data_IF_106685154833
#
_entry.id   IF_106685154833
#
_cell.length_a   1.000
_cell.length_b   1.000
_cell.length_c   1.000
_cell.angle_alpha   90.00
_cell.angle_beta   90.00
_cell.angle_gamma   90.00
#
_symmetry.space_group_name_H-M   'P 1'
#
loop_
_entity.id
_entity.type
_entity.pdbx_description
1 polymer ?
#
# COMPACT_ATOMS: atom_id res chain seq x y z
N UNK A 1 -4.10 22.32 8.21
CA UNK A 1 -2.74 22.37 7.27
C UNK A 1 -1.69 22.66 7.82
N UNK A 2 -0.83 21.46 8.32
CA UNK A 2 0.64 21.72 8.69
C UNK A 2 1.54 21.51 7.43
N UNK A 3 2.10 22.36 7.12
CA UNK A 3 3.13 21.76 6.29
C UNK A 3 4.10 21.69 7.28
N UNK A 4 4.88 19.96 6.83
CA UNK A 4 5.93 19.49 7.45
C UNK A 4 6.96 19.70 6.31
N UNK A 5 8.06 21.18 6.47
CA UNK A 5 8.92 21.38 5.55
C UNK A 5 9.73 20.46 5.90
N UNK A 6 10.72 19.30 5.41
CA UNK A 6 11.44 18.73 5.75
C UNK A 6 12.29 18.86 4.52
N UNK A 7 12.87 20.44 4.93
CA UNK A 7 14.37 20.67 4.34
C UNK A 7 15.14 19.58 4.36
N UNK A 8 15.94 18.40 3.10
CA UNK A 8 16.93 17.75 3.03
C UNK A 8 17.72 18.44 2.68
N UNK A 9 18.93 18.37 3.66
CA UNK A 9 20.05 18.83 3.48
C UNK A 9 20.86 18.86 2.25
N UNK A 10 20.92 19.51 1.08
CA UNK A 10 21.88 19.60 0.69
C UNK A 10 23.53 20.19 1.06
N UNK A 11 24.19 19.01 1.10
CA UNK A 11 25.56 18.98 0.95
C UNK A 11 26.12 17.42 1.43
N UNK A 12 26.69 16.87 0.37
CA UNK A 12 27.84 16.02 0.57
C UNK A 12 28.73 15.45 -0.81
N UNK A 13 29.35 16.56 -1.33
CA UNK A 13 30.29 16.66 -1.85
C UNK A 13 31.76 17.08 -0.82
N UNK A 14 32.02 15.04 -0.30
CA UNK A 14 33.28 15.41 0.71
C UNK A 14 33.52 13.70 0.85
N UNK A 15 34.63 13.35 0.40
CA UNK A 15 34.82 11.80 0.58
C UNK A 15 35.52 11.43 1.34
N UNK A 16 34.25 10.71 2.73
CA UNK A 16 34.82 10.21 4.00
C UNK A 16 34.65 8.87 4.03
N UNK A 17 35.30 8.13 3.99
CA UNK A 17 34.88 6.28 4.34
C UNK A 17 34.39 6.62 5.18
N UNK A 18 32.70 5.67 4.95
CA UNK A 18 31.96 5.70 5.68
C UNK A 18 32.20 3.79 5.82
N UNK A 19 32.41 3.78 7.34
CA UNK A 19 32.46 2.30 8.20
C UNK A 19 31.20 1.53 7.03
N UNK A 20 31.27 -0.14 7.05
CA UNK A 20 30.01 -0.93 6.69
C UNK A 20 29.57 -0.82 7.81
N UNK A 21 29.57 -0.50 9.05
CA UNK A 21 28.54 -0.65 9.89
C UNK A 21 27.64 0.48 10.13
N UNK A 22 28.12 1.68 9.85
CA UNK A 22 27.37 3.01 9.31
C UNK A 22 26.78 2.96 8.21
N UNK A 23 26.87 2.27 7.26
CA UNK A 23 26.30 1.91 5.91
C UNK A 23 24.64 0.89 6.53
N UNK A 24 25.20 0.33 7.07
CA UNK A 24 23.84 -0.63 7.24
C UNK A 24 22.72 -0.09 8.47
N UNK A 25 23.23 0.75 9.10
CA UNK A 25 22.34 1.74 10.29
C UNK A 25 22.15 2.91 9.21
N UNK A 26 22.16 3.45 8.27
CA UNK A 26 21.98 4.40 7.39
C UNK A 26 20.92 3.41 6.68
N UNK A 27 21.45 2.13 5.75
CA UNK A 27 20.05 1.98 5.18
C UNK A 27 19.02 1.21 5.90
N UNK A 28 19.08 0.83 7.72
CA UNK A 28 17.73 0.01 8.39
C UNK A 28 16.91 1.90 8.39
N UNK A 29 18.18 2.78 8.84
CA UNK A 29 17.30 4.38 8.72
C UNK A 29 16.00 4.61 7.44
N UNK A 30 16.76 4.52 6.42
CA UNK A 30 16.05 4.66 5.26
C UNK A 30 15.27 3.75 5.00
N UNK A 31 15.01 2.39 5.36
CA UNK A 31 13.88 1.74 5.30
C UNK A 31 12.60 1.84 5.92
N UNK A 32 13.38 2.25 7.72
CA UNK A 32 12.20 2.85 8.71
C UNK A 32 11.58 3.81 7.91
N UNK A 33 12.12 5.10 7.47
CA UNK A 33 11.66 6.02 6.88
C UNK A 33 10.52 6.20 5.55
N UNK A 34 10.73 5.00 4.79
CA UNK A 34 10.33 4.73 3.83
C UNK A 34 9.17 3.93 4.03
N UNK A 35 9.07 2.90 5.08
CA UNK A 35 8.03 2.28 5.96
C UNK A 35 7.27 3.55 6.57
N UNK A 36 7.45 4.38 7.04
CA UNK A 36 6.45 5.12 8.23
C UNK A 36 5.61 6.19 7.06
N UNK A 37 6.70 6.31 5.80
CA UNK A 37 6.11 6.72 4.67
C UNK A 37 4.98 6.28 4.35
N UNK A 38 5.47 5.16 3.89
CA UNK A 38 4.12 4.17 3.15
C UNK A 38 3.06 3.85 4.02
N UNK A 39 3.23 3.92 5.65
CA UNK A 39 2.43 3.46 5.88
C UNK A 39 0.82 4.97 6.78
N UNK A 40 1.96 5.94 7.04
CA UNK A 40 1.09 7.34 6.60
C UNK A 40 0.66 7.70 5.29
N UNK A 41 1.50 6.92 4.33
CA UNK A 41 0.35 7.33 2.94
C UNK A 41 -0.41 6.23 2.96
N UNK A 42 -0.60 5.14 3.70
CA UNK A 42 -2.13 4.26 4.00
C UNK A 42 -3.39 4.93 4.29
N UNK A 43 -2.81 5.61 5.85
CA UNK A 43 -3.80 6.23 6.78
C UNK A 43 -4.19 6.84 6.56
N UNK A 44 -3.22 8.18 5.84
CA UNK A 44 -4.39 9.26 5.29
C UNK A 44 -4.85 9.47 4.16
N UNK A 45 -5.21 7.98 3.48
CA UNK A 45 -6.35 7.73 2.28
C UNK A 45 -7.08 6.53 2.77
N UNK A 46 -7.50 6.95 3.90
CA UNK A 46 -8.37 5.73 4.07
C UNK A 46 -9.89 7.13 4.34
N UNK A 47 -11.25 6.95 3.51
CA UNK A 47 -12.36 7.40 4.10
C UNK A 47 -12.62 7.76 5.25
N UNK A 48 -12.11 7.00 6.44
CA UNK A 48 -12.50 7.04 7.60
C UNK A 48 -11.12 6.50 8.60
N UNK A 49 -10.95 7.86 9.31
CA UNK A 49 -9.68 7.55 10.17
C UNK A 49 -9.56 6.65 11.21
N UNK A 50 -8.60 5.45 10.74
CA UNK A 50 -8.34 4.50 11.84
C UNK A 50 -7.96 4.71 13.11
N UNK A 51 -7.01 5.71 12.95
CA UNK A 51 -6.06 6.89 14.02
C UNK A 51 -6.98 8.29 14.19
N UNK A 52 -7.01 8.64 15.72
CA UNK A 52 -7.24 9.83 16.14
C UNK A 52 -5.74 10.23 16.90
N UNK A 53 -5.99 11.72 17.48
CA UNK A 53 -5.00 11.92 18.47
C UNK A 53 -5.72 12.97 19.84
N UNK A 54 -6.04 11.82 20.61
CA UNK A 54 -6.37 12.54 21.71
C UNK A 54 -5.95 12.62 22.96
N UNK A 55 -5.99 13.89 23.93
CA UNK A 55 -4.93 14.32 24.80
C UNK A 55 -3.64 13.36 24.70
N UNK A 56 -3.18 13.65 23.84
CA UNK A 56 -1.63 14.17 23.32
C UNK A 56 -1.80 12.37 22.96
N UNK A 57 -1.70 11.50 22.66
CA UNK A 57 -1.33 10.64 22.29
C UNK A 57 -2.71 9.86 20.95
N UNK A 58 -1.97 9.07 19.81
CA UNK A 58 -2.61 8.38 18.92
C UNK A 58 -3.43 7.31 19.65
N UNK A 59 -4.55 7.42 18.69
CA UNK A 59 -5.60 6.13 19.50
C UNK A 59 -6.20 5.43 18.79
N UNK A 60 -6.54 3.78 18.39
CA UNK A 60 -7.43 3.54 17.04
C UNK A 60 -8.88 3.50 17.15
N UNK A 61 -9.53 4.30 16.05
CA UNK A 61 -11.26 4.35 15.59
C UNK A 61 -11.60 3.43 14.56
N UNK A 62 -10.75 2.14 14.65
CA UNK A 62 -11.38 1.41 13.68
C UNK A 62 -12.47 0.64 14.36
N UNK A 63 -13.82 0.48 13.33
CA UNK A 63 -15.04 0.09 13.43
C UNK A 63 -14.60 -1.58 13.74
N UNK A 64 -15.10 -1.74 14.91
CA UNK A 64 -15.32 -3.31 15.23
C UNK A 64 -15.96 -4.24 14.03
N UNK A 65 -15.45 -5.31 13.79
CA UNK A 65 -16.36 -5.69 12.51
C UNK A 65 -17.08 -6.53 13.00
N UNK A 66 -18.85 -5.75 13.03
CA UNK A 66 -20.02 -7.08 13.04
C UNK A 66 -20.21 -7.95 12.15
N UNK A 67 -20.57 -9.45 12.99
CA UNK A 67 -20.49 -10.46 12.31
C UNK A 67 -21.52 -10.74 11.27
N UNK A 68 -21.26 -11.18 9.96
CA UNK A 68 -22.27 -12.19 9.05
C UNK A 68 -22.64 -13.27 9.66
N UNK A 69 -23.37 -13.59 9.82
CA UNK A 69 -24.09 -15.19 10.33
C UNK A 69 -25.19 -15.40 11.44
N UNK A 70 -26.67 -14.88 10.75
CA UNK A 70 -27.24 -15.07 12.00
C UNK A 70 -28.12 -16.73 11.78
N UNK A 71 -28.09 -17.37 12.70
CA UNK A 71 -29.28 -18.57 12.81
C UNK A 71 -29.03 -18.84 14.06
N UNK A 72 -30.33 -18.24 15.08
CA UNK A 72 -31.35 -18.82 16.42
C UNK A 72 -30.43 -20.36 17.01
N UNK A 73 -30.13 -19.82 18.06
CA UNK A 73 -30.14 -21.04 19.10
C UNK A 73 -29.75 -20.07 20.87
N UNK A 74 -30.78 -20.14 21.75
CA UNK A 74 -30.31 -19.46 22.84
C UNK A 74 -29.29 -20.12 23.51
N UNK A 75 -28.39 -18.97 23.99
CA UNK A 75 -27.54 -19.23 25.35
C UNK A 75 -26.05 -18.48 24.96
N UNK A 76 -25.85 -17.20 26.23
CA UNK A 76 -24.86 -16.51 26.20
C UNK A 76 -23.46 -17.05 25.82
N UNK A 77 -23.03 -16.52 24.74
CA UNK A 77 -21.86 -16.95 23.80
C UNK A 77 -20.83 -15.96 24.75
N UNK A 78 -19.92 -16.56 25.22
CA UNK A 78 -18.42 -16.35 25.46
C UNK A 78 -17.96 -14.85 25.05
N UNK A 79 -17.87 -14.05 25.81
CA UNK A 79 -16.38 -13.15 26.21
C UNK A 79 -15.38 -14.04 25.86
N UNK A 80 -14.18 -13.54 25.38
CA UNK A 80 -13.09 -14.21 25.83
C UNK A 80 -12.34 -13.43 27.07
N UNK A 81 -12.98 -14.12 28.06
CA UNK A 81 -12.66 -13.71 29.64
C UNK A 81 -11.42 -13.83 28.96
N UNK A 82 -10.71 -12.52 29.53
CA UNK A 82 -9.32 -12.41 30.17
C UNK A 82 -9.77 -13.44 31.60
N UNK A 83 -9.03 -14.53 30.80
CA UNK A 83 -8.97 -15.72 32.20
C UNK A 83 -7.55 -14.78 33.08
N UNK A 84 -7.94 -14.06 33.95
CA UNK A 84 -6.98 -13.69 35.48
C UNK A 84 -7.23 -15.12 35.75
N UNK A 85 -6.07 -15.69 34.69
CA UNK A 85 -5.69 -17.10 35.58
C UNK A 85 -5.09 -16.20 37.52
N UNK A 86 -5.41 -16.22 38.59
CA UNK A 86 -5.48 -15.55 39.90
C UNK A 86 -4.59 -16.47 39.73
N UNK A 87 -3.24 -15.58 39.87
CA UNK A 87 -2.23 -16.27 40.79
C UNK A 87 -2.17 -16.31 41.84
N UNK A 88 -2.52 -16.94 42.67
CA UNK A 88 -2.77 -17.42 44.26
C UNK A 88 -0.94 -17.22 44.50
N UNK A 89 -0.63 -15.97 44.65
CA UNK A 89 0.13 -15.78 45.85
C UNK A 89 0.26 -16.20 47.20
N UNK A 90 0.72 -17.72 47.51
CA UNK A 90 0.93 -18.22 48.81
C UNK A 90 1.34 -16.68 49.43
N UNK A 91 -0.11 -16.08 50.57
CA UNK A 91 0.43 -15.54 51.62
C UNK A 91 0.95 -16.41 52.28
N UNK A 92 2.28 -15.84 52.78
CA UNK A 92 3.27 -16.34 53.68
C UNK A 92 2.67 -15.52 55.02
N UNK A 93 2.03 -16.20 55.58
CA UNK A 93 1.58 -16.10 57.55
C UNK A 93 2.55 -15.92 57.63
N UNK A 94 3.31 -14.88 58.52
CA UNK A 94 4.34 -15.14 59.76
C UNK A 94 3.38 -14.08 60.69
N UNK A 95 3.13 -14.60 62.11
CA UNK A 95 2.73 -13.95 63.01
C UNK A 95 4.05 -12.86 63.53
N UNK A 96 3.40 -11.95 63.75
CA UNK A 96 3.86 -11.19 65.00
C UNK A 96 3.23 -9.77 65.42
N UNK A 97 2.69 -9.88 66.68
CA UNK A 97 1.83 -9.09 67.36
C UNK A 97 2.93 -8.00 67.85
N UNK A 98 2.71 -6.76 67.64
CA UNK A 98 3.22 -5.43 68.58
C UNK A 98 2.88 -3.71 67.93
N UNK A 99 2.16 -3.26 68.88
CA UNK A 99 1.06 -2.41 68.99
C UNK A 99 2.27 -0.79 68.30
N UNK A 100 1.77 0.01 67.73
CA UNK A 100 2.15 1.21 67.23
C UNK A 100 1.31 1.93 66.19
N UNK A 101 0.54 2.35 66.65
CA UNK A 101 -0.65 3.94 65.73
C UNK A 101 -0.08 4.71 64.77
N UNK A 102 1.46 4.34 63.93
CA UNK A 102 1.70 5.30 63.22
C UNK A 102 2.40 4.57 62.64
N UNK A 103 2.87 3.55 62.34
CA UNK A 103 4.14 2.81 61.28
C UNK A 103 3.32 1.65 60.05
N UNK A 104 2.43 1.14 61.14
CA UNK A 104 1.22 -0.10 60.11
C UNK A 104 0.64 0.83 58.77
N UNK A 105 0.40 1.75 58.64
CA UNK A 105 -0.24 2.96 57.33
C UNK A 105 1.39 2.88 56.63
N UNK A 106 2.45 3.24 56.90
CA UNK A 106 3.14 3.66 55.84
C UNK A 106 3.80 2.53 54.94
N UNK A 107 3.67 0.79 56.27
CA UNK A 107 3.84 -0.47 55.80
C UNK A 107 2.66 -0.91 54.89
N UNK A 108 1.26 -0.40 55.05
CA UNK A 108 0.21 -1.07 54.06
C UNK A 108 0.15 -0.18 52.92
N UNK A 109 0.81 0.77 52.94
CA UNK A 109 0.80 1.68 51.66
C UNK A 109 2.11 1.38 50.64
N UNK A 110 3.22 1.04 51.36
CA UNK A 110 4.46 0.24 50.55
C UNK A 110 4.17 -0.78 50.05
N UNK A 111 3.55 -1.64 50.61
CA UNK A 111 2.76 -3.08 50.35
C UNK A 111 1.90 -2.83 49.23
N UNK A 112 0.57 -1.78 49.05
CA UNK A 112 0.11 -1.84 47.64
C UNK A 112 0.81 -1.13 46.22
N UNK A 113 1.92 -0.44 47.04
CA UNK A 113 2.59 0.15 45.81
C UNK A 113 3.76 -0.99 45.25
N UNK A 114 4.02 -2.33 46.07
CA UNK A 114 5.04 -2.73 45.12
C UNK A 114 3.93 -3.86 45.03
N UNK A 115 2.81 -4.47 44.98
CA UNK A 115 1.99 -5.22 44.50
C UNK A 115 0.90 -4.24 43.21
N UNK A 116 0.99 -3.18 43.12
CA UNK A 116 0.44 -2.04 42.04
C UNK A 116 2.24 -2.29 41.07
N UNK A 117 3.54 -1.86 41.67
CA UNK A 117 4.80 -2.31 40.63
C UNK A 117 4.86 -3.21 39.98
N UNK A 118 4.34 -4.43 40.58
CA UNK A 118 4.47 -6.00 40.26
C UNK A 118 3.31 -6.31 39.00
N UNK A 119 2.52 -5.67 39.31
CA UNK A 119 1.40 -5.64 38.21
C UNK A 119 1.83 -4.96 36.93
N UNK A 120 2.38 -3.92 36.97
CA UNK A 120 2.78 -3.08 35.99
C UNK A 120 4.04 -3.79 35.11
N UNK A 121 5.18 -4.44 36.21
CA UNK A 121 5.97 -5.18 35.48
C UNK A 121 5.27 -6.85 34.67
N UNK A 122 4.42 -7.38 35.09
CA UNK A 122 3.97 -8.53 34.70
C UNK A 122 2.94 -8.19 33.37
N UNK A 123 2.70 -6.86 33.33
CA UNK A 123 2.13 -5.71 32.26
C UNK A 123 3.07 -5.83 31.23
N UNK A 124 4.03 -5.01 31.24
CA UNK A 124 5.40 -4.77 30.64
C UNK A 124 6.27 -5.75 29.85
N UNK A 125 6.04 -7.37 31.16
CA UNK A 125 6.42 -8.41 30.49
C UNK A 125 5.78 -9.45 29.07
N UNK A 126 4.42 -9.26 29.49
CA UNK A 126 3.66 -9.90 28.91
C UNK A 126 3.40 -8.81 26.96
N UNK A 127 3.46 -7.48 27.53
CA UNK A 127 3.41 -6.53 26.22
C UNK A 127 5.00 -7.06 25.38
N UNK A 128 6.11 -7.26 25.90
CA UNK A 128 7.24 -7.43 25.03
C UNK A 128 7.20 -8.81 24.86
N UNK A 129 6.71 -10.17 25.59
CA UNK A 129 6.73 -11.53 24.75
C UNK A 129 5.15 -11.62 23.67
N UNK A 130 4.38 -10.51 23.76
CA UNK A 130 3.54 -10.12 22.41
C UNK A 130 4.46 -9.40 21.25
N UNK A 131 5.01 -8.93 21.83
CA UNK A 131 6.09 -8.27 20.40
C UNK A 131 7.30 -9.15 20.15
N UNK A 132 7.80 -9.72 21.10
CA UNK A 132 8.42 -11.13 20.58
C UNK A 132 8.09 -12.37 19.67
N UNK A 133 6.77 -12.83 20.13
CA UNK A 133 6.01 -13.53 19.08
C UNK A 133 5.98 -12.91 18.22
N UNK A 134 5.17 -11.41 17.59
CA UNK A 134 4.92 -11.08 16.49
C UNK A 134 6.85 -10.54 15.67
N UNK A 135 7.59 -10.61 16.27
CA UNK A 135 8.70 -10.39 15.62
C UNK A 135 9.41 -11.78 15.49
N UNK A 136 9.26 -12.59 16.07
CA UNK A 136 9.86 -14.39 15.25
C UNK A 136 8.89 -14.94 14.50
N UNK A 137 7.38 -14.74 14.47
CA UNK A 137 6.37 -14.96 13.56
C UNK A 137 6.89 -14.24 12.18
N UNK A 138 7.37 -12.19 12.18
CA UNK A 138 7.60 -11.86 10.66
C UNK A 138 9.37 -12.78 10.61
N UNK A 139 9.95 -12.64 11.31
CA UNK A 139 11.35 -13.53 10.85
C UNK A 139 11.46 -15.09 10.69
N UNK A 140 10.32 -16.19 10.52
CA UNK A 140 9.95 -17.05 10.14
C UNK A 140 9.00 -16.95 8.79
N UNK A 141 8.26 -15.92 8.39
CA UNK A 141 7.83 -15.69 7.40
C UNK A 141 9.27 -15.60 5.90
N UNK A 142 8.98 -16.41 5.08
CA UNK A 142 10.41 -15.89 4.11
C UNK A 142 10.48 -15.10 3.47
N UNK A 143 11.72 -14.14 3.31
CA UNK A 143 11.00 -12.79 2.68
C UNK A 143 10.93 -13.06 0.97
N UNK A 144 9.89 -11.88 0.78
CA UNK A 144 9.35 -11.85 -0.58
C UNK A 144 9.70 -11.51 -1.28
N UNK A 145 10.45 -11.49 -2.57
CA UNK A 145 11.27 -10.13 -3.24
C UNK A 145 10.63 -9.86 -4.76
N UNK A 146 10.64 -8.87 -5.28
CA UNK A 146 10.30 -8.94 -6.32
C UNK A 146 11.62 -8.20 -7.32
N UNK A 147 12.00 -9.11 -8.32
CA UNK A 147 12.73 -8.86 -9.13
C UNK A 147 11.84 -8.00 -10.44
N UNK A 148 12.16 -6.72 -10.62
CA UNK A 148 11.33 -5.92 -11.99
C UNK A 148 12.16 -5.73 -13.19
N UNK A 149 11.66 -6.35 -13.69
CA UNK A 149 12.14 -6.01 -15.45
C UNK A 149 11.08 -5.43 -16.35
N UNK A 150 10.89 -4.19 -16.04
CA UNK A 150 9.86 -3.30 -17.10
C UNK A 150 9.86 -3.96 -18.53
N UNK A 151 8.71 -4.57 -18.89
CA UNK A 151 8.26 -4.73 -20.26
C UNK A 151 7.28 -4.12 -20.97
N UNK A 152 6.09 -4.48 -19.98
CA UNK A 152 5.05 -3.53 -20.10
C UNK A 152 4.68 -2.57 -19.44
N UNK A 153 4.06 -1.47 -19.76
CA UNK A 153 3.81 -0.62 -19.17
C UNK A 153 2.46 -0.08 -19.67
N UNK A 154 1.60 -0.24 -18.22
CA UNK A 154 0.07 0.55 -18.24
C UNK A 154 0.23 1.47 -17.24
N UNK A 155 -0.39 2.88 -18.44
CA UNK A 155 -0.75 3.62 -18.03
C UNK A 155 -2.35 3.80 -17.31
N UNK A 156 -2.82 4.81 -16.47
CA UNK A 156 -4.32 5.27 -16.18
C UNK A 156 -4.51 6.41 -17.09
N UNK A 157 -5.67 7.15 -17.18
CA UNK A 157 -6.53 8.15 -17.88
C UNK A 157 -5.44 9.28 -17.21
N UNK A 158 -5.29 9.78 -16.53
CA UNK A 158 -4.42 10.77 -15.89
C UNK A 158 -3.06 10.93 -16.47
N UNK A 159 -2.94 9.62 -17.17
CA UNK A 159 -1.51 9.26 -17.77
C UNK A 159 -1.39 9.47 -18.78
N UNK A 160 -2.67 9.63 -19.44
CA UNK A 160 -2.87 10.38 -20.85
C UNK A 160 -3.16 11.75 -20.22
N UNK A 161 -3.96 12.31 -19.91
CA UNK A 161 -4.09 13.63 -19.38
C UNK A 161 -3.31 14.38 -19.43
N UNK A 162 -2.20 14.03 -18.53
CA UNK A 162 -1.17 15.16 -17.63
C UNK A 162 0.18 14.50 -18.42
N UNK A 163 0.46 13.58 -19.34
CA UNK A 163 1.78 13.52 -19.44
C UNK A 163 2.16 12.63 -20.61
N UNK A 164 0.94 12.90 -22.05
CA UNK A 164 1.12 12.19 -23.12
C UNK A 164 2.07 12.18 -24.11
N UNK A 165 2.78 13.26 -23.61
CA UNK A 165 3.69 13.37 -24.76
C UNK A 165 4.89 12.45 -23.99
N UNK A 166 5.20 12.33 -22.50
CA UNK A 166 6.08 11.20 -21.43
C UNK A 166 5.81 9.64 -22.53
N UNK A 167 4.13 9.54 -22.49
CA UNK A 167 3.90 8.51 -22.88
C UNK A 167 4.48 7.92 -24.36
N UNK A 168 4.12 8.66 -24.99
CA UNK A 168 4.53 8.47 -26.59
C UNK A 168 6.58 8.77 -26.81
N UNK A 169 6.81 9.32 -26.01
CA UNK A 169 8.60 8.89 -25.63
C UNK A 169 8.56 7.84 -25.55
N UNK A 170 8.21 7.08 -24.69
CA UNK A 170 8.39 5.75 -24.00
C UNK A 170 7.73 5.07 -25.05
N UNK A 171 7.15 4.82 -26.27
CA UNK A 171 6.07 3.97 -27.13
C UNK A 171 7.60 4.59 -28.42
N UNK A 172 8.11 5.30 -28.57
CA UNK A 172 9.05 6.06 -29.31
C UNK A 172 10.63 4.79 -28.97
N UNK A 173 10.50 4.86 -27.78
CA UNK A 173 11.89 4.47 -27.56
C UNK A 173 11.79 2.45 -28.28
N UNK A 174 10.59 2.41 -28.28
CA UNK A 174 10.87 1.15 -28.92
C UNK A 174 11.82 -0.41 -27.30
N UNK A 175 11.64 0.07 -26.54
CA UNK A 175 11.96 -0.74 -25.40
C UNK A 175 10.65 -1.52 -24.79
N UNK A 176 9.88 -0.60 -24.45
CA UNK A 176 8.34 -1.14 -23.96
C UNK A 176 7.51 -1.56 -24.11
N UNK A 177 6.64 -1.90 -24.22
CA UNK A 177 5.29 -2.10 -24.62
C UNK A 177 4.36 -1.87 -23.88
N UNK A 178 3.19 -0.82 -24.73
CA UNK A 178 2.54 0.26 -23.63
C UNK A 178 1.08 -0.68 -23.95
N UNK A 179 0.78 -0.37 -22.78
CA UNK A 179 -0.37 -1.81 -22.79
C UNK A 179 -1.68 -1.07 -22.46
N UNK A 180 -2.51 -0.49 -22.80
CA UNK A 180 -3.72 0.07 -22.40
C UNK A 180 -4.98 -0.24 -22.17
N UNK A 181 -5.23 -0.48 -20.74
CA UNK A 181 -6.17 -0.77 -20.51
C UNK A 181 -7.61 -0.37 -21.61
N UNK A 182 -8.77 -1.39 -21.77
CA UNK A 182 -9.58 -0.42 -22.46
C UNK A 182 -10.64 0.52 -21.78
N UNK A 183 -10.71 -0.06 -20.80
CA UNK A 183 -11.73 1.10 -19.62
C UNK A 183 -11.03 2.65 -19.61
N UNK A 184 -9.72 2.63 -19.84
CA UNK A 184 -8.84 3.68 -20.13
C UNK A 184 -9.12 4.88 -21.32
N UNK A 185 -9.22 3.70 -22.07
CA UNK A 185 -9.79 4.48 -23.88
C UNK A 185 -11.00 5.05 -23.61
N UNK A 186 -11.87 4.29 -23.06
CA UNK A 186 -13.70 4.91 -22.73
C UNK A 186 -13.42 5.51 -21.75
N UNK A 187 -13.00 5.94 -20.79
CA UNK A 187 -12.94 7.06 -20.39
C UNK A 187 -12.42 8.79 -20.98
N UNK A 188 -11.43 8.12 -21.58
CA UNK A 188 -11.27 8.94 -22.23
C UNK A 188 -11.35 9.45 -23.87
N UNK A 189 -12.64 8.49 -24.31
CA UNK A 189 -13.81 8.53 -25.16
C UNK A 189 -15.06 9.72 -24.19
N UNK A 190 -15.26 9.42 -23.12
CA UNK A 190 -16.09 9.99 -22.50
C UNK A 190 -15.91 11.68 -22.31
N UNK A 191 -14.51 11.66 -21.63
CA UNK A 191 -13.91 12.86 -21.54
C UNK A 191 -13.78 13.98 -22.88
N UNK A 192 -13.44 13.16 -24.05
CA UNK A 192 -13.50 13.96 -25.29
C UNK A 192 -14.83 14.09 -25.50
N UNK A 193 -15.60 13.27 -25.70
CA UNK A 193 -17.20 13.98 -26.25
C UNK A 193 -17.26 14.80 -25.43
N UNK A 194 -17.00 15.21 -23.65
CA UNK A 194 -17.78 15.95 -22.94
C UNK A 194 -19.51 15.66 -22.31
N UNK A 195 -19.66 16.37 -21.59
CA UNK A 195 -21.08 16.83 -20.95
C UNK A 195 -22.19 17.57 -22.03
N UNK A 196 -22.96 17.16 -22.69
CA UNK A 196 -23.82 17.72 -23.35
C UNK A 196 -24.25 18.82 -23.03
N UNK A 197 -24.83 19.07 -21.39
CA UNK A 197 -25.62 19.88 -20.82
C UNK A 197 -24.80 21.37 -20.02
N UNK A 198 -23.84 20.82 -19.95
CA UNK A 198 -22.67 21.77 -19.66
C UNK A 198 -22.24 23.57 -20.46
N UNK A 199 -23.13 24.14 -21.20
CA UNK A 199 -22.57 25.53 -21.83
C UNK A 199 -21.93 26.42 -20.26
N UNK A 200 -21.97 25.35 -19.53
CA UNK A 200 -21.24 26.29 -18.24
C UNK A 200 -19.74 25.08 -17.82
N UNK A 201 -19.00 24.49 -18.67
CA UNK A 201 -17.84 24.06 -18.29
C UNK A 201 -16.70 24.86 -18.15
N UNK A 202 -16.63 25.02 -16.81
CA UNK A 202 -15.29 25.99 -16.77
C UNK A 202 -14.31 25.55 -17.29
N UNK A 203 -13.76 26.42 -17.38
CA UNK A 203 -12.03 26.70 -18.58
C UNK A 203 -11.47 25.65 -18.49
N UNK A 204 -11.18 25.29 -16.87
CA UNK A 204 -10.52 23.12 -17.10
C UNK A 204 -11.10 22.60 -17.52
N UNK A 205 -12.87 22.53 -17.56
CA UNK A 205 -13.08 20.94 -18.29
C UNK A 205 -12.62 20.90 -19.87
N UNK A 206 -12.98 22.40 -20.40
CA UNK A 206 -12.39 22.36 -22.05
C UNK A 206 -11.28 21.92 -22.08
N UNK A 207 -10.11 22.12 -21.18
CA UNK A 207 -8.49 22.01 -21.31
C UNK A 207 -8.59 20.06 -21.16
N UNK A 208 -9.43 19.36 -20.26
CA UNK A 208 -9.33 18.27 -20.15
C UNK A 208 -9.97 17.53 -21.36
N UNK A 209 -11.30 18.24 -21.31
CA UNK A 209 -11.26 17.55 -22.99
C UNK A 209 -10.77 17.52 -24.26
N UNK A 210 -10.31 18.40 -24.16
CA UNK A 210 -9.48 18.78 -25.87
C UNK A 210 -7.73 18.17 -25.66
N UNK A 211 -7.48 17.96 -24.24
CA UNK A 211 -6.04 16.45 -23.89
C UNK A 211 -6.93 15.29 -24.34
N UNK A 212 -8.07 14.78 -23.45
CA UNK A 212 -8.36 13.75 -23.89
C UNK A 212 -8.70 13.34 -25.58
N UNK A 213 -9.25 14.52 -26.32
CA UNK A 213 -9.07 14.30 -28.18
C UNK A 213 -7.77 14.23 -28.18
N UNK A 214 -6.78 14.54 -27.71
CA UNK A 214 -5.62 14.65 -28.65
C UNK A 214 -4.80 13.08 -28.04
N UNK A 215 -5.41 12.73 -26.68
CA UNK A 215 -5.06 11.50 -26.63
C UNK A 215 -5.20 10.07 -27.23
N UNK A 216 -6.93 10.00 -27.57
CA UNK A 216 -7.80 9.34 -28.25
C UNK A 216 -6.66 9.41 -29.72
N UNK A 217 -6.52 10.65 -30.31
CA UNK A 217 -6.09 10.66 -31.73
C UNK A 217 -4.43 10.14 -31.64
N UNK A 218 -4.06 10.30 -30.66
CA UNK A 218 -2.83 9.41 -30.12
C UNK A 218 -2.82 7.99 -30.42
N UNK A 219 -4.11 7.52 -29.86
CA UNK A 219 -4.04 6.09 -29.80
C UNK A 219 -4.54 5.49 -31.29
N UNK A 220 -5.91 6.34 -31.43
CA UNK A 220 -5.92 5.57 -33.01
C UNK A 220 -5.25 5.61 -34.46
N UNK A 221 -3.67 6.70 -34.28
CA UNK A 221 -2.97 6.75 -35.14
C UNK A 221 -2.20 5.40 -34.91
N UNK A 222 -1.81 5.15 -33.65
CA UNK A 222 -0.78 4.21 -33.28
C UNK A 222 -1.21 3.18 -33.86
N UNK A 223 -2.88 2.54 -33.15
CA UNK A 223 -3.37 1.47 -33.92
C UNK A 223 -3.59 1.08 -35.11
N UNK A 224 -4.10 2.08 -36.03
CA UNK A 224 -4.31 2.34 -37.49
C UNK A 224 -2.56 2.18 -38.05
N UNK A 225 -1.88 2.39 -37.66
CA UNK A 225 -0.05 1.99 -37.87
C UNK A 225 0.33 0.65 -37.74
N UNK A 226 -0.60 0.10 -36.85
CA UNK A 226 -0.01 -1.36 -35.73
C UNK A 226 1.23 -1.34 -35.39
N UNK A 227 1.30 -0.50 -34.71
CA UNK A 227 2.39 -0.18 -34.02
C UNK A 227 2.13 -1.38 -32.89
N UNK A 228 3.81 -2.06 -33.13
CA UNK A 228 4.06 -3.25 -32.28
C UNK A 228 4.25 -3.31 -30.69
N UNK A 229 4.67 -1.73 -30.43
CA UNK A 229 4.81 -1.48 -29.37
C UNK A 229 3.47 -1.03 -28.38
N UNK A 230 2.05 -1.03 -29.02
CA UNK A 230 0.83 -0.67 -28.82
C UNK A 230 -0.34 -1.92 -28.38
N UNK A 231 -0.96 -1.76 -27.17
CA UNK A 231 -1.73 -3.02 -27.11
C UNK A 231 -2.37 -2.16 -26.10
N UNK A 232 -4.37 -2.81 -26.76
CA UNK A 232 -5.07 -2.55 -25.54
C UNK A 232 -5.70 -4.08 -24.93
N UNK A 233 -6.15 -4.13 -23.74
CA UNK A 233 -6.34 -4.91 -23.17
C UNK A 233 -7.84 -5.11 -22.81
N UNK A 234 -8.30 -6.03 -22.75
CA UNK A 234 -9.98 -5.92 -22.72
C UNK A 234 -9.84 -6.02 -21.19
N UNK A 235 -11.17 -6.31 -20.28
CA UNK A 235 -11.19 -6.06 -19.15
C UNK A 235 -11.48 -7.88 -18.46
N UNK A 236 -11.37 -8.74 -20.08
CA UNK A 236 -11.43 -9.87 -20.05
C UNK A 236 -10.18 -10.53 -20.14
N UNK A 237 -8.40 -10.12 -20.65
CA UNK A 237 -7.76 -10.38 -20.32
C UNK A 237 -7.71 -10.69 -22.09
N UNK A 238 -7.98 -10.07 -23.24
CA UNK A 238 -7.65 -10.22 -24.53
C UNK A 238 -7.29 -8.77 -25.29
N UNK A 239 -6.26 -9.60 -25.43
CA UNK A 239 -4.73 -8.33 -26.47
C UNK A 239 -5.75 -7.80 -27.51
N UNK A 240 -6.19 -6.43 -27.80
CA UNK A 240 -6.87 -5.85 -29.22
C UNK A 240 -5.41 -5.31 -29.79
N UNK A 241 -5.43 -5.57 -31.01
CA UNK A 241 -4.21 -4.74 -32.02
C UNK A 241 -5.35 -3.75 -32.76
N UNK A 242 -6.66 -3.46 -32.68
CA UNK A 242 -7.29 -2.34 -33.04
C UNK A 242 -8.61 -2.23 -32.14
N UNK A 243 -8.64 -0.82 -31.84
CA UNK A 243 -9.50 -0.08 -31.25
C UNK A 243 -10.47 0.36 -32.05
N UNK A 244 -10.77 0.45 -33.28
CA UNK A 244 -11.59 1.22 -34.61
C UNK A 244 -13.03 0.83 -33.51
N UNK A 245 -13.53 -0.63 -33.68
CA UNK A 245 -14.66 -0.83 -32.64
C UNK A 245 -14.44 -1.29 -31.71
N UNK A 246 -14.55 -0.26 -30.44
CA UNK A 246 -14.29 -0.84 -28.93
C UNK A 246 -15.59 -0.48 -28.15
N UNK A 247 -16.53 -1.43 -28.14
CA UNK A 247 -17.53 -1.38 -27.08
C UNK A 247 -17.21 -3.29 -26.64
N UNK A 248 -17.19 -2.47 -25.22
CA UNK A 248 -17.13 -3.99 -24.08
C UNK A 248 -18.45 -4.11 -23.48
N UNK A 249 -18.91 -4.90 -23.48
CA UNK A 249 -20.07 -5.16 -22.60
C UNK A 249 -19.12 -5.48 -21.07
N UNK A 250 -19.68 -4.14 -20.12
CA UNK A 250 -19.45 -4.54 -18.90
C UNK A 250 -20.61 -4.74 -18.01
N UNK A 251 -21.78 -5.45 -18.43
CA UNK A 251 -23.21 -5.52 -17.69
C UNK A 251 -22.20 -7.14 -16.98
N UNK A 252 -21.73 -7.23 -15.63
CA UNK A 252 -21.94 -8.06 -14.69
C UNK A 252 -20.41 -8.05 -14.25
N UNK A 253 -19.50 -7.03 -14.52
CA UNK A 253 -18.12 -6.93 -14.00
C UNK A 253 -18.30 -6.15 -12.64
N UNK A 254 -17.72 -6.83 -11.36
CA UNK A 254 -17.83 -6.54 -10.49
C UNK A 254 -16.55 -5.77 -10.14
N UNK A 255 -16.52 -4.69 -9.75
CA UNK A 255 -15.01 -3.50 -9.05
C UNK A 255 -15.59 -1.97 -9.96
N UNK A 256 -14.73 -1.46 -9.35
CA UNK A 256 -14.58 0.31 -9.74
C UNK A 256 -13.24 0.20 -11.06
N UNK A 257 -12.97 0.80 -11.78
CA UNK A 257 -12.25 1.23 -13.02
C UNK A 257 -10.83 0.99 -12.47
N UNK A 258 -10.09 1.39 -11.67
CA UNK A 258 -9.27 1.27 -10.80
C UNK A 258 -9.19 -0.67 -10.67
N UNK A 259 -10.06 -1.40 -10.28
CA UNK A 259 -9.89 -2.95 -10.65
C UNK A 259 -9.64 -3.32 -12.03
N UNK A 260 -10.62 -2.86 -12.71
CA UNK A 260 -10.55 -2.83 -14.03
C UNK A 260 -8.41 -3.03 -14.52
N UNK A 261 -8.27 -1.30 -14.08
CA UNK A 261 -7.10 -1.30 -14.49
C UNK A 261 -5.41 -2.05 -13.70
N UNK A 262 -6.06 -2.57 -12.56
CA UNK A 262 -5.13 -3.56 -11.97
C UNK A 262 -5.67 -5.01 -12.51
N UNK A 263 -6.27 -5.83 -12.88
CA UNK A 263 -6.66 -7.01 -13.30
C UNK A 263 -5.94 -6.78 -14.79
N UNK A 264 -5.87 -6.00 -15.90
CA UNK A 264 -4.93 -5.66 -16.51
C UNK A 264 -3.13 -5.46 -16.20
N UNK A 265 -3.30 -5.12 -15.33
CA UNK A 265 -1.48 -5.09 -14.66
C UNK A 265 -1.39 -6.91 -14.30
N UNK A 266 -2.36 -7.44 -13.66
CA UNK A 266 -2.27 -8.89 -13.11
C UNK A 266 -2.07 -9.82 -14.26
N UNK A 267 -2.85 -9.64 -15.15
CA UNK A 267 -2.86 -10.60 -16.39
C UNK A 267 -1.36 -10.28 -16.77
N UNK A 268 -0.30 -9.83 -17.01
CA UNK A 268 1.06 -9.65 -16.91
C UNK A 268 1.94 -10.64 -15.79
N UNK A 269 1.47 -10.42 -14.48
CA UNK A 269 2.11 -11.87 -13.39
C UNK A 269 1.78 -12.77 -13.72
N UNK A 270 2.63 -13.34 -14.44
CA UNK A 270 2.51 -15.05 -15.27
C UNK A 270 2.97 -15.85 -14.11
N UNK A 271 2.61 -15.73 -13.02
CA UNK A 271 3.06 -16.56 -11.26
C UNK A 271 2.74 -17.83 -11.79
N UNK A 272 4.13 -18.97 -11.90
CA UNK A 272 4.03 -20.40 -11.86
C UNK A 272 4.61 -20.51 -10.50
N UNK A 273 3.75 -21.83 -10.18
CA UNK A 273 4.26 -22.24 -8.60
C UNK A 273 5.68 -23.09 -8.72
N UNK A 274 6.64 -22.93 -9.94
CA UNK A 274 8.07 -23.44 -10.11
C UNK A 274 8.71 -22.41 -9.65
N UNK A 275 8.06 -21.23 -10.27
CA UNK A 275 9.11 -20.17 -10.08
C UNK A 275 9.52 -19.70 -8.79
N UNK A 276 8.21 -19.87 -7.64
CA UNK A 276 7.79 -19.43 -6.21
C UNK A 276 8.85 -20.91 -5.37
N UNK A 277 9.32 -21.54 -6.15
CA UNK A 277 10.10 -22.85 -5.21
C UNK A 277 11.79 -22.52 -5.19
N UNK A 278 11.77 -21.72 -4.07
CA UNK A 278 13.70 -21.90 -3.79
C UNK A 278 14.43 -23.08 -3.89
N UNK A 279 15.81 -23.41 -4.48
CA UNK A 279 16.48 -24.33 -4.28
C UNK A 279 17.24 -24.42 -3.32
N UNK A 280 17.26 -23.69 -2.10
CA UNK A 280 17.52 -23.66 -0.83
C UNK A 280 16.07 -23.76 0.03
N UNK A 281 16.23 -24.26 1.28
CA UNK A 281 15.54 -23.45 2.69
C UNK A 281 15.71 -21.59 2.71
N UNK A 282 16.56 -21.60 2.59
CA UNK A 282 17.18 -19.98 3.49
C UNK A 282 17.28 -18.80 2.10
N UNK A 283 16.93 -19.48 1.04
CA UNK A 283 16.80 -18.33 -0.48
C UNK A 283 15.18 -17.47 -0.10
N UNK A 284 15.35 -16.64 -0.22
CA UNK A 284 13.83 -15.58 -0.46
C UNK A 284 12.88 -16.00 -2.01
N UNK A 285 12.13 -16.12 -1.15
CA UNK A 285 11.12 -16.33 -2.90
C UNK A 285 11.14 -15.12 -4.07
N UNK A 286 11.70 -15.08 -5.40
CA UNK A 286 11.91 -14.32 -5.72
C UNK A 286 10.71 -14.02 -6.90
N UNK A 287 9.85 -12.91 -7.15
CA UNK A 287 8.82 -12.81 -7.98
C UNK A 287 9.65 -12.14 -9.24
N UNK A 288 9.24 -12.79 -10.51
CA UNK A 288 9.60 -11.73 -11.36
C UNK A 288 8.30 -10.94 -11.76
N UNK A 289 8.66 -9.99 -11.93
CA UNK A 289 7.74 -8.70 -12.26
C UNK A 289 7.92 -7.94 -13.59
N UNK A 290 7.31 -8.27 -14.61
CA UNK A 290 7.90 -7.81 -16.19
C UNK A 290 6.55 -6.31 -16.46
N UNK A 291 5.58 -6.17 -15.54
CA UNK A 291 4.83 -5.23 -15.94
C UNK A 291 4.75 -3.70 -14.69
N UNK A 292 4.88 -2.64 -15.14
CA UNK A 292 4.69 -1.51 -14.25
C UNK A 292 3.56 -0.80 -14.28
N UNK A 293 2.41 -0.33 -13.41
CA UNK A 293 1.51 0.30 -13.57
C UNK A 293 2.17 1.60 -13.74
N UNK A 294 2.05 2.83 -14.55
CA UNK A 294 2.29 4.42 -14.65
C UNK A 294 0.90 5.08 -14.27
N UNK A 295 1.31 5.62 -12.67
CA UNK A 295 -0.12 6.01 -12.31
C UNK A 295 0.69 7.49 -10.93
N UNK A 296 0.07 8.39 -10.84
CA UNK A 296 0.27 9.57 -9.94
C UNK A 296 -0.91 9.31 -9.07
N UNK A 297 -1.63 8.47 -8.99
CA UNK A 297 -2.56 8.29 -7.91
C UNK A 297 -2.22 7.63 -7.17
N UNK A 298 -2.41 7.86 -5.72
CA UNK A 298 -2.06 7.51 -4.54
C UNK A 298 -2.96 5.90 -4.53
N UNK A 299 -4.12 6.03 -4.18
CA UNK A 299 -5.40 4.78 -3.70
C UNK A 299 -5.07 3.94 -4.97
N UNK A 300 -4.68 4.07 -6.15
CA UNK A 300 -4.05 2.83 -7.24
C UNK A 300 -2.87 2.32 -7.04
N UNK A 301 -1.94 3.42 -6.66
CA UNK A 301 -0.62 3.08 -6.10
C UNK A 301 -0.73 1.90 -5.23
N UNK A 302 -1.54 2.22 -4.05
CA UNK A 302 -1.70 1.73 -2.92
C UNK A 302 -2.16 0.26 -3.00
N UNK A 303 -3.43 0.16 -3.79
CA UNK A 303 -3.91 -1.05 -4.57
C UNK A 303 -3.26 -2.01 -5.36
N UNK A 304 -2.30 -1.32 -6.22
CA UNK A 304 -1.16 -2.20 -6.85
C UNK A 304 0.11 -3.05 -5.78
N UNK A 305 0.33 -2.06 -5.11
CA UNK A 305 1.67 -2.85 -4.28
C UNK A 305 1.32 -3.40 -3.33
N UNK A 306 0.06 -3.59 -2.73
CA UNK A 306 -0.24 -4.77 -1.71
C UNK A 306 -0.95 -5.73 -2.37
N UNK A 307 -1.13 -5.86 -3.99
CA UNK A 307 -1.18 -7.06 -5.22
C UNK A 307 0.33 -7.11 -5.91
N UNK A 308 1.70 -6.71 -5.59
CA UNK A 308 2.94 -6.99 -5.74
C UNK A 308 2.77 -6.85 -7.46
N UNK A 309 2.54 -5.59 -7.44
CA UNK A 309 2.23 -4.92 -8.61
C UNK A 309 3.38 -3.60 -8.96
N UNK A 310 4.53 -3.66 -9.61
CA UNK A 310 5.70 -2.70 -9.50
C UNK A 310 4.43 -1.45 -9.93
N UNK A 311 5.10 -0.06 -9.07
CA UNK A 311 4.47 1.13 -9.67
C UNK A 311 5.60 2.37 -9.87
N UNK A 312 4.99 3.38 -10.62
CA UNK A 312 5.89 4.36 -10.79
C UNK A 312 4.93 5.77 -11.47
N UNK A 313 5.60 6.64 -11.08
CA UNK A 313 4.68 7.75 -11.79
C UNK A 313 5.47 8.33 -12.94
N UNK A 314 4.78 8.35 -14.21
CA UNK A 314 5.56 8.74 -15.65
C UNK A 314 6.42 9.57 -15.40
N UNK A 315 6.78 11.01 -15.33
CA UNK A 315 8.44 11.06 -14.82
C UNK A 315 9.32 10.77 -14.26
N UNK A 316 9.22 9.95 -13.40
CA UNK A 316 10.25 8.79 -12.66
C UNK A 316 10.46 7.96 -13.89
N UNK A 317 9.67 7.05 -14.33
CA UNK A 317 9.84 6.02 -14.93
C UNK A 317 10.64 6.41 -16.24
N UNK A 318 10.08 7.68 -16.99
CA UNK A 318 11.04 8.54 -17.94
C UNK A 318 12.42 8.53 -17.94
N UNK A 319 13.03 9.01 -16.46
CA UNK A 319 13.99 9.52 -16.58
C UNK A 319 14.74 8.44 -16.04
N UNK A 320 14.24 7.22 -15.27
CA UNK A 320 14.74 6.14 -14.94
C UNK A 320 14.89 5.28 -16.80
N UNK A 321 14.01 4.97 -17.47
CA UNK A 321 14.60 4.21 -18.52
C UNK A 321 15.34 5.18 -19.93
N UNK A 322 15.75 6.39 -18.94
CA UNK A 322 17.10 7.38 -19.84
C UNK A 322 16.71 7.29 -21.67
N UNK A 323 15.20 8.16 -21.48
CA UNK A 323 14.64 8.40 -22.71
C UNK A 323 13.85 9.57 -22.50
N UNK A 324 14.94 10.21 -21.82
CA UNK A 324 14.52 12.26 -21.41
C UNK A 324 15.26 12.94 -22.14
#
# INVERSE_FOLDING_TARGET
MVRLDARLPEHLESSTHISGSALTVIAADCKRVTVLKYFLEALCGQEEPLLAFKGGKYVSVAPVPDTMGKEMGSQEGKQLEDEEEDVVIEDFEEDSEGEGSGGEDDIRELRAKKLALARKIAEQQRRQEKIQAVLEDQSQMRQMELEIRPLFLVPDTNGFIDHLASLARLLESRKYILVVPLIVINELDGLAKGQETDHRAGGYARVVQEKARKSIEFLERRFESRDSCLRALTSRGNELESIAFRSEDITGQLGNNDDLILSCCLHYCKDKAKDFMPTSKEEPIRLLREVVLLTDDRNLRVKALTRNVPVRDIPAFLTWAQVG
#
